data_IF_497540875279
#
_entry.id   IF_497540875279
#
_cell.length_a   1.000
_cell.length_b   1.000
_cell.length_c   1.000
_cell.angle_alpha   90.00
_cell.angle_beta   90.00
_cell.angle_gamma   90.00
#
_symmetry.space_group_name_H-M   'P 1'
#
loop_
_entity.id
_entity.type
_entity.pdbx_description
1 polymer ?
#
# COMPACT_ATOMS: atom_id res chain seq x y z
N UNK A 1 18.94 11.15 31.23
CA UNK A 1 17.94 10.37 30.05
C UNK A 1 18.57 11.75 29.11
N UNK A 2 19.23 11.12 28.20
CA UNK A 2 19.61 11.62 27.08
C UNK A 2 18.06 11.82 25.82
N UNK A 3 18.49 13.30 25.11
CA UNK A 3 16.98 13.12 23.98
C UNK A 3 17.32 12.32 23.31
N UNK A 4 18.69 11.62 22.75
CA UNK A 4 18.68 10.14 21.80
C UNK A 4 17.77 8.71 22.71
N UNK A 5 17.37 9.09 23.43
CA UNK A 5 16.56 8.01 24.13
C UNK A 5 14.84 7.93 23.69
N UNK A 6 14.57 9.44 23.29
CA UNK A 6 13.57 9.61 22.75
C UNK A 6 13.25 9.10 21.05
N UNK A 7 13.93 9.17 20.51
CA UNK A 7 14.10 9.00 19.10
C UNK A 7 13.67 6.60 18.88
N UNK A 8 14.44 6.22 20.06
CA UNK A 8 14.39 4.97 20.45
C UNK A 8 12.55 4.13 20.06
N UNK A 9 11.84 4.98 20.20
CA UNK A 9 10.02 4.46 20.77
C UNK A 9 9.78 4.70 19.46
N UNK A 10 10.10 5.50 18.22
CA UNK A 10 9.43 5.31 17.02
C UNK A 10 10.10 4.95 15.99
N UNK A 11 10.42 2.95 16.40
CA UNK A 11 10.33 2.41 15.01
C UNK A 11 9.39 1.68 14.32
N UNK A 12 8.63 2.94 13.22
CA UNK A 12 8.03 2.67 12.45
C UNK A 12 8.60 1.34 11.24
N UNK A 13 7.57 0.30 11.23
CA UNK A 13 7.85 -0.63 10.41
C UNK A 13 8.65 -0.03 8.50
N UNK A 14 9.31 0.05 8.10
CA UNK A 14 9.21 0.39 6.88
C UNK A 14 8.87 -0.86 5.77
N UNK A 15 8.54 -1.79 6.12
CA UNK A 15 8.13 -3.00 5.34
C UNK A 15 8.99 -3.35 4.32
N UNK A 16 10.19 -3.22 4.34
CA UNK A 16 11.39 -3.75 3.11
C UNK A 16 11.80 -5.01 2.73
N UNK A 17 10.95 -5.89 3.82
CA UNK A 17 10.51 -7.75 3.40
C UNK A 17 9.76 -7.83 2.59
N UNK A 18 8.45 -6.82 2.51
CA UNK A 18 7.42 -7.45 1.67
C UNK A 18 7.94 -7.29 0.31
N UNK A 19 7.94 -8.30 -0.84
CA UNK A 19 8.08 -8.32 -1.98
C UNK A 19 7.27 -7.46 -3.03
N UNK A 20 7.93 -6.62 -3.51
CA UNK A 20 7.18 -5.82 -4.96
C UNK A 20 6.16 -6.23 -5.98
N UNK A 21 6.75 -7.81 -6.49
CA UNK A 21 5.59 -8.41 -7.53
C UNK A 21 4.55 -8.90 -7.18
N UNK A 22 3.84 -8.63 -6.34
CA UNK A 22 2.69 -9.00 -5.25
C UNK A 22 1.82 -8.17 -4.89
N UNK A 23 0.83 -7.53 -5.16
CA UNK A 23 -0.14 -6.23 -4.75
C UNK A 23 -0.49 -6.27 -3.61
N UNK A 24 -0.92 -7.07 -2.57
CA UNK A 24 -0.98 -7.25 -1.11
C UNK A 24 0.23 -8.24 -0.74
N UNK A 25 0.38 -8.15 0.55
CA UNK A 25 1.14 -9.06 1.42
C UNK A 25 1.28 -8.60 2.66
N UNK A 26 1.15 -9.90 3.48
CA UNK A 26 1.60 -9.49 5.43
C UNK A 26 3.01 -9.12 5.24
N UNK A 27 3.39 -8.21 6.00
CA UNK A 27 4.51 -7.90 6.77
C UNK A 27 5.19 -8.83 7.39
N UNK A 28 6.31 -9.48 7.24
CA UNK A 28 6.64 -10.88 8.20
C UNK A 28 7.19 -10.06 9.32
N UNK A 29 7.93 -8.61 9.50
CA UNK A 29 8.23 -7.87 10.40
C UNK A 29 7.16 -7.17 11.89
N UNK A 30 6.39 -7.11 11.08
CA UNK A 30 4.46 -6.46 11.80
C UNK A 30 3.42 -6.61 12.07
N UNK A 31 3.33 -7.87 11.11
CA UNK A 31 2.30 -8.33 10.44
C UNK A 31 0.91 -7.37 10.09
N UNK A 32 1.40 -6.34 9.80
CA UNK A 32 0.40 -5.48 8.85
C UNK A 32 0.18 -6.04 7.26
N UNK A 33 -0.96 -5.50 7.13
CA UNK A 33 -1.41 -5.96 5.85
C UNK A 33 -1.13 -4.89 4.41
N UNK A 34 -0.10 -4.98 3.85
CA UNK A 34 0.60 -4.14 2.85
C UNK A 34 0.14 -3.99 1.61
N UNK A 35 0.15 -3.31 1.25
CA UNK A 35 -0.34 -2.62 -0.44
C UNK A 35 0.70 -2.12 -1.21
N UNK A 36 1.21 -2.59 -1.77
CA UNK A 36 2.19 -2.46 -3.13
C UNK A 36 1.35 -1.15 -3.93
N UNK A 37 1.66 -0.43 -3.72
CA UNK A 37 1.13 0.76 -4.84
C UNK A 37 2.33 1.58 -5.87
N UNK A 38 2.47 1.60 -7.04
CA UNK A 38 3.29 2.13 -7.97
C UNK A 38 2.55 3.08 -8.68
N UNK A 39 3.51 4.45 -8.77
CA UNK A 39 3.51 5.51 -9.25
C UNK A 39 4.45 6.26 -9.99
N UNK A 40 3.82 6.81 -10.95
CA UNK A 40 4.81 7.75 -12.07
C UNK A 40 4.83 9.07 -12.32
N UNK A 41 5.85 10.17 -12.44
CA UNK A 41 5.82 10.89 -12.43
C UNK A 41 5.79 11.55 -13.69
N UNK A 42 4.75 12.32 -13.76
CA UNK A 42 4.89 12.93 -15.69
C UNK A 42 5.02 14.03 -15.66
N UNK A 43 5.49 15.49 -16.66
CA UNK A 43 5.39 16.40 -16.48
C UNK A 43 3.76 16.99 -17.13
N UNK A 44 3.49 18.04 -16.71
CA UNK A 44 2.41 18.47 -16.31
C UNK A 44 2.13 19.33 -18.02
N UNK A 45 3.02 19.40 -18.39
CA UNK A 45 3.08 20.10 -19.96
C UNK A 45 2.90 19.36 -21.12
N UNK A 46 3.98 18.01 -20.93
CA UNK A 46 3.98 17.67 -22.31
C UNK A 46 3.87 16.06 -21.49
N UNK A 47 3.83 15.59 -20.91
CA UNK A 47 3.08 14.24 -20.32
C UNK A 47 4.10 13.47 -20.74
N UNK A 48 5.57 13.90 -20.65
CA UNK A 48 6.59 13.09 -20.46
C UNK A 48 7.09 12.34 -19.54
N UNK A 49 7.10 11.07 -19.37
CA UNK A 49 7.87 10.60 -17.83
C UNK A 49 9.04 11.24 -17.30
N UNK A 50 8.85 11.46 -16.14
CA UNK A 50 10.27 11.54 -15.29
C UNK A 50 10.74 10.81 -14.61
N UNK A 51 11.41 10.82 -14.20
CA UNK A 51 11.98 10.20 -13.14
C UNK A 51 11.52 10.62 -11.71
N UNK A 52 10.93 9.42 -10.65
CA UNK A 52 10.31 9.84 -9.59
C UNK A 52 11.51 9.55 -8.31
N UNK A 53 11.42 9.85 -7.44
CA UNK A 53 12.28 9.97 -5.76
C UNK A 53 10.93 10.17 -4.73
N UNK A 54 11.41 9.56 -3.29
CA UNK A 54 10.15 9.44 -2.45
C UNK A 54 11.00 10.42 -1.30
N UNK A 55 10.65 11.57 -1.31
CA UNK A 55 12.04 12.20 -0.09
C UNK A 55 10.79 12.98 0.48
N UNK A 56 11.12 12.81 1.99
CA UNK A 56 10.29 12.98 3.02
C UNK A 56 8.65 12.78 3.16
N UNK A 57 8.45 11.43 2.11
CA UNK A 57 7.40 10.81 2.15
C UNK A 57 6.67 11.25 1.22
N UNK A 58 7.03 12.24 0.48
CA UNK A 58 6.61 12.96 -0.94
C UNK A 58 7.35 12.45 -1.97
N UNK A 59 6.18 12.05 -3.27
CA UNK A 59 6.76 11.79 -4.42
C UNK A 59 6.95 13.07 -5.53
N UNK A 60 8.48 13.40 -5.98
CA UNK A 60 8.42 14.25 -6.19
C UNK A 60 9.28 13.91 -7.66
N UNK A 61 9.84 14.74 -8.54
CA UNK A 61 10.68 14.41 -9.58
C UNK A 61 12.03 14.41 -9.27
N UNK A 62 13.20 13.50 -9.82
CA UNK A 62 14.52 13.28 -8.98
C UNK A 62 15.21 14.79 -9.54
N UNK A 63 14.92 15.04 -10.75
CA UNK A 63 15.51 16.90 -11.41
C UNK A 63 13.86 17.40 -10.98
N UNK A 64 14.24 18.78 -10.97
CA UNK A 64 13.29 20.05 -10.74
C UNK A 64 12.87 20.07 -12.09
N UNK A 65 12.86 20.16 -13.25
CA UNK A 65 12.87 20.02 -14.49
C UNK A 65 12.33 19.39 -15.65
N UNK A 66 11.52 19.03 -16.61
CA UNK A 66 11.50 18.19 -17.37
C UNK A 66 12.40 18.71 -18.44
N UNK A 67 12.64 17.62 -18.92
CA UNK A 67 14.02 17.76 -19.90
C UNK A 67 13.22 17.90 -21.36
N UNK A 68 12.14 17.66 -21.77
CA UNK A 68 11.96 18.09 -22.90
C UNK A 68 11.26 19.40 -23.03
N UNK A 69 10.67 20.13 -22.37
CA UNK A 69 9.70 21.11 -22.13
C UNK A 69 10.59 22.62 -21.16
N UNK A 70 11.33 21.90 -20.34
CA UNK A 70 11.71 22.98 -19.34
C UNK A 70 10.78 23.48 -17.90
N UNK A 71 9.62 23.49 -18.34
CA UNK A 71 8.60 23.40 -16.90
C UNK A 71 8.96 22.67 -15.69
N UNK A 72 8.92 23.21 -14.43
CA UNK A 72 8.57 22.41 -13.34
C UNK A 72 7.30 21.73 -12.79
N UNK A 73 6.22 21.73 -13.36
CA UNK A 73 5.02 21.35 -13.12
C UNK A 73 5.26 19.89 -13.20
N UNK A 74 4.33 19.01 -12.21
CA UNK A 74 4.41 17.32 -12.73
C UNK A 74 3.00 17.22 -12.17
N UNK A 75 2.90 15.90 -12.35
CA UNK A 75 1.65 15.12 -12.02
C UNK A 75 1.81 13.47 -11.84
N UNK A 76 1.40 13.20 -10.83
CA UNK A 76 1.73 11.53 -9.99
C UNK A 76 0.74 11.37 -10.38
N UNK A 77 0.88 9.97 -11.07
CA UNK A 77 -0.51 9.14 -11.56
C UNK A 77 0.06 7.91 -10.95
N UNK A 78 -1.24 7.37 -10.27
CA UNK A 78 -1.18 5.77 -9.75
C UNK A 78 -1.24 5.16 -11.19
N UNK A 79 -0.47 3.82 -10.74
CA UNK A 79 -0.77 2.90 -11.69
C UNK A 79 -0.52 1.30 -11.28
N UNK A 80 -1.67 0.49 -12.02
CA UNK A 80 -2.31 -0.19 -11.56
C UNK A 80 -1.43 -2.08 -11.58
N UNK A 81 -0.53 -1.65 -12.22
CA UNK A 81 0.33 -2.79 -13.05
C UNK A 81 1.65 -1.86 -14.07
N UNK A 82 2.70 -2.74 -13.02
CA UNK A 82 3.76 -2.28 -13.35
C UNK A 82 4.61 -2.97 -14.79
N UNK A 83 4.96 -2.14 -15.98
CA UNK A 83 5.38 -2.56 -16.76
C UNK A 83 7.06 -2.31 -16.98
N UNK A 84 8.01 -3.59 -17.41
CA UNK A 84 9.28 -3.31 -17.92
C UNK A 84 10.08 -1.66 -18.12
N UNK A 85 9.14 -1.31 -19.09
CA UNK A 85 9.63 0.05 -19.18
C UNK A 85 9.75 1.44 -18.25
N UNK A 86 8.46 1.21 -17.16
CA UNK A 86 7.92 2.25 -16.42
C UNK A 86 8.61 2.06 -15.07
N UNK A 87 9.07 0.61 -14.83
CA UNK A 87 9.89 0.26 -14.01
C UNK A 87 11.14 1.32 -13.45
N UNK A 88 12.00 1.62 -14.73
CA UNK A 88 12.96 2.43 -14.36
C UNK A 88 13.05 4.07 -13.80
N UNK A 89 11.30 4.49 -14.00
CA UNK A 89 10.94 5.50 -13.88
C UNK A 89 10.02 5.61 -12.29
N UNK A 90 9.48 4.51 -12.36
CA UNK A 90 8.52 4.22 -11.18
C UNK A 90 8.85 4.32 -9.92
N UNK A 91 8.09 4.89 -9.21
CA UNK A 91 8.14 4.94 -7.82
C UNK A 91 7.17 4.04 -6.67
N UNK A 92 7.59 2.94 -5.90
CA UNK A 92 7.03 1.89 -5.39
C UNK A 92 6.93 2.94 -3.86
N UNK A 93 5.59 2.98 -3.74
CA UNK A 93 5.37 3.19 -1.82
C UNK A 93 4.54 1.95 -1.55
N UNK A 94 4.96 1.70 -0.21
CA UNK A 94 4.58 0.37 0.72
C UNK A 94 3.33 1.17 1.78
N UNK A 95 1.71 1.19 1.31
CA UNK A 95 0.70 1.74 2.45
C UNK A 95 0.46 0.35 2.96
N UNK A 96 0.02 0.77 4.28
CA UNK A 96 -0.94 0.02 5.42
C UNK A 96 -2.11 -0.13 5.09
N UNK A 97 -2.61 -0.80 4.89
CA UNK A 97 -4.53 -1.07 4.56
C UNK A 97 -4.90 -1.15 5.68
N UNK A 98 -5.42 0.01 6.11
CA UNK A 98 -6.18 0.54 7.02
C UNK A 98 -7.62 -0.25 7.18
N UNK A 99 -8.45 -0.96 7.86
CA UNK A 99 -9.68 -2.12 7.07
C UNK A 99 -10.44 -1.13 8.82
N UNK A 100 -11.34 -0.33 8.14
CA UNK A 100 -12.79 -0.05 9.20
C UNK A 100 -13.09 -0.99 9.21
N UNK A 101 -13.26 -2.04 10.72
CA UNK A 101 -13.77 -2.92 11.05
C UNK A 101 -15.44 -2.20 11.63
N UNK A 102 -16.35 -2.68 10.87
CA UNK A 102 -17.43 -2.62 11.99
C UNK A 102 -17.42 -3.77 12.56
N UNK A 103 -17.10 -4.07 14.28
CA UNK A 103 -17.08 -5.09 14.77
C UNK A 103 -18.47 -5.82 14.58
N UNK A 104 -18.54 -7.01 14.03
CA UNK A 104 -19.35 -7.63 13.59
C UNK A 104 -19.04 -9.26 14.18
N UNK A 105 -20.05 -9.85 15.45
CA UNK A 105 -19.75 -11.34 15.75
C UNK A 105 -20.77 -12.29 15.19
N UNK A 106 -20.12 -12.96 14.28
CA UNK A 106 -20.98 -13.99 13.73
C UNK A 106 -20.80 -15.08 14.69
N UNK A 107 -21.78 -16.07 14.90
CA UNK A 107 -21.76 -16.94 15.19
C UNK A 107 -22.22 -18.19 14.05
N UNK A 108 -21.94 -19.45 14.24
CA UNK A 108 -22.33 -20.50 13.25
C UNK A 108 -23.26 -21.58 14.11
N UNK A 109 -24.58 -21.92 13.69
CA UNK A 109 -25.68 -22.61 15.10
C UNK A 109 -25.30 -23.91 14.13
N UNK A 110 -25.24 -25.04 14.94
CA UNK A 110 -25.21 -26.31 14.85
C UNK A 110 -26.30 -26.41 15.21
N UNK A 111 -27.65 -26.70 14.24
CA UNK A 111 -28.86 -27.26 14.83
C UNK A 111 -29.51 -28.99 14.41
N UNK A 112 -28.65 -29.76 14.30
CA UNK A 112 -28.97 -31.03 13.57
C UNK A 112 -27.28 -32.16 13.98
N UNK A 113 -27.74 -32.07 15.48
CA UNK A 113 -26.51 -33.30 16.07
C UNK A 113 -27.00 -34.96 15.30
N UNK A 114 -28.39 -35.04 14.78
CA UNK A 114 -28.29 -36.47 14.20
C UNK A 114 -28.24 -36.86 12.85
N UNK A 115 -27.68 -36.22 11.74
CA UNK A 115 -27.26 -36.23 10.37
C UNK A 115 -25.83 -36.43 9.83
N UNK A 116 -25.32 -37.21 8.92
CA UNK A 116 -24.11 -36.89 8.73
C UNK A 116 -23.54 -36.07 7.72
N UNK A 117 -24.91 -35.04 7.08
CA UNK A 117 -25.19 -34.14 5.96
C UNK A 117 -25.71 -32.87 6.66
N UNK A 118 -24.91 -32.21 7.52
CA UNK A 118 -25.48 -31.37 8.43
C UNK A 118 -24.66 -30.27 7.52
N UNK A 119 -25.15 -29.68 7.20
CA UNK A 119 -25.13 -27.84 6.83
C UNK A 119 -25.36 -26.92 7.40
N UNK A 120 -23.75 -26.42 8.30
CA UNK A 120 -23.71 -25.06 8.73
C UNK A 120 -24.53 -23.88 8.50
N UNK A 121 -25.33 -23.67 9.43
CA UNK A 121 -26.30 -22.31 9.31
C UNK A 121 -25.43 -20.82 9.91
N UNK A 122 -25.33 -19.41 9.48
CA UNK A 122 -25.21 -18.75 10.05
C UNK A 122 -26.04 -18.32 10.47
N UNK A 123 -25.82 -17.84 12.14
CA UNK A 123 -27.00 -17.14 12.80
C UNK A 123 -26.80 -15.98 12.37
N UNK A 124 -28.14 -16.07 12.14
CA UNK A 124 -28.86 -14.53 11.70
C UNK A 124 -28.92 -13.55 13.22
N UNK A 125 -28.27 -12.10 12.72
CA UNK A 125 -27.82 -11.41 13.65
C UNK A 125 -28.60 -10.29 13.03
N UNK A 126 -29.77 -9.91 13.79
CA UNK A 126 -30.76 -9.24 13.77
C UNK A 126 -30.43 -8.01 14.30
N UNK A 127 -30.24 -6.80 13.68
CA UNK A 127 -29.77 -5.67 13.91
C UNK A 127 -30.97 -4.77 14.45
#
# INVERSE_FOLDING_TARGET
>A
MTILELFKFNKVCQHSKVRPDVDFAYCPDCGELIENQWYLVRCACCGVKIKGVIKNGEIIPERNFCHNCGTKDFIIERINKINFIDISYAVLVKAVVSHNFTNFTQSWVENDFRTSNYRQRLLQVFR
#
